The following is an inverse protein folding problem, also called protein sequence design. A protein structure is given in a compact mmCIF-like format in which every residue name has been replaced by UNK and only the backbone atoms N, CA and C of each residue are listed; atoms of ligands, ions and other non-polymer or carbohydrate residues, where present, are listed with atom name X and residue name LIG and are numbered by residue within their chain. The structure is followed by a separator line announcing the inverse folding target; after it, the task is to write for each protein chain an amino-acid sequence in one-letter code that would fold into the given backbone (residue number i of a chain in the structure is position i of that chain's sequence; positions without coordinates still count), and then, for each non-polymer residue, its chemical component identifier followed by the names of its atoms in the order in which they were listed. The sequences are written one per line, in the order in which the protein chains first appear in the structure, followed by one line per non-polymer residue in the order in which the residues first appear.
data_IF_208783992942
#
_entry.id   IF_208783992942
#
_cell.length_a   1.000
_cell.length_b   1.000
_cell.length_c   1.000
_cell.angle_alpha   90.00
_cell.angle_beta   90.00
_cell.angle_gamma   90.00
#
_symmetry.space_group_name_H-M   'P 1'
#
loop_
_entity.id
_entity.type
_entity.pdbx_description
1 polymer ?
#
# COMPACT_ATOMS: atom_id res chain seq x y z
N UNK A 1 29.53 -22.95 40.29
CA UNK A 1 30.11 -22.09 39.59
C UNK A 1 29.84 -22.85 37.55
N UNK A 2 30.42 -23.96 37.29
CA UNK A 2 30.10 -24.67 36.04
C UNK A 2 28.23 -24.80 35.53
N UNK A 3 27.68 -24.79 36.83
CA UNK A 3 26.21 -25.05 36.53
C UNK A 3 25.38 -24.13 35.81
N UNK A 4 25.96 -22.98 37.04
CA UNK A 4 25.47 -21.25 36.58
C UNK A 4 25.92 -21.39 34.81
N UNK A 5 27.36 -21.21 34.77
CA UNK A 5 27.43 -21.00 33.48
C UNK A 5 26.31 -21.62 31.98
N UNK A 6 26.31 -23.13 32.65
CA UNK A 6 25.44 -23.59 31.64
C UNK A 6 23.98 -23.14 31.42
N UNK A 7 23.82 -23.02 32.63
CA UNK A 7 22.05 -22.48 33.05
C UNK A 7 21.72 -21.10 32.12
N UNK A 8 23.19 -20.03 32.43
CA UNK A 8 22.77 -18.78 31.26
C UNK A 8 23.51 -18.52 30.16
N UNK A 9 23.87 -19.84 29.76
CA UNK A 9 23.97 -20.03 28.20
C UNK A 9 23.00 -20.82 27.43
N UNK A 10 22.34 -21.58 28.40
CA UNK A 10 20.76 -21.95 28.15
C UNK A 10 19.68 -20.96 28.00
N UNK A 11 19.60 -20.03 29.30
CA UNK A 11 18.65 -19.03 29.12
C UNK A 11 19.24 -18.35 27.87
N UNK A 12 20.08 -17.71 27.34
CA UNK A 12 20.29 -16.99 26.18
C UNK A 12 19.98 -17.45 24.92
N UNK A 13 20.40 -19.17 25.03
CA UNK A 13 19.47 -19.27 23.53
C UNK A 13 18.10 -19.61 23.64
N UNK A 14 17.45 -19.29 24.43
CA UNK A 14 15.93 -19.77 24.93
C UNK A 14 15.46 -18.01 24.42
N UNK A 15 16.23 -17.09 25.14
CA UNK A 15 16.04 -15.38 24.91
C UNK A 15 16.20 -15.55 23.42
N UNK A 16 17.18 -15.72 22.75
CA UNK A 16 17.35 -15.82 21.14
C UNK A 16 16.50 -16.07 20.16
N UNK A 17 16.08 -17.10 20.44
CA UNK A 17 14.90 -17.97 20.11
C UNK A 17 13.62 -17.12 20.00
N UNK A 18 13.49 -16.64 21.27
CA UNK A 18 12.03 -15.98 21.64
C UNK A 18 12.17 -14.53 20.90
N UNK A 19 13.47 -13.67 20.47
CA UNK A 19 13.38 -12.76 20.17
C UNK A 19 13.43 -12.70 18.36
N UNK A 20 13.95 -13.68 17.93
CA UNK A 20 13.47 -14.25 16.35
C UNK A 20 12.37 -14.39 16.35
N UNK A 21 11.14 -15.42 16.89
CA UNK A 21 10.28 -15.35 16.71
C UNK A 21 9.05 -14.16 16.97
N UNK A 22 9.50 -13.10 17.58
CA UNK A 22 9.18 -11.78 17.85
C UNK A 22 9.42 -10.65 16.78
N UNK A 23 10.92 -11.41 16.17
CA UNK A 23 11.01 -10.23 14.75
C UNK A 23 10.19 -10.67 13.73
N UNK A 24 10.20 -12.11 13.82
CA UNK A 24 9.12 -12.44 12.57
C UNK A 24 7.83 -12.17 12.51
N UNK A 25 7.52 -12.15 13.99
CA UNK A 25 5.77 -11.86 13.82
C UNK A 25 6.24 -10.15 13.32
N UNK A 26 6.71 -9.22 13.98
CA UNK A 26 6.91 -7.68 13.86
C UNK A 26 7.29 -7.37 12.21
N UNK A 27 7.99 -8.46 11.44
CA UNK A 27 8.30 -8.14 9.99
C UNK A 27 6.86 -8.75 9.25
N UNK A 28 5.95 -9.60 9.48
CA UNK A 28 4.69 -9.96 8.98
C UNK A 28 3.66 -8.94 9.26
N UNK A 29 3.76 -8.55 10.57
CA UNK A 29 2.61 -7.49 10.72
C UNK A 29 2.78 -5.98 10.36
N UNK A 30 4.52 -5.51 9.86
CA UNK A 30 4.53 -4.49 9.44
C UNK A 30 4.67 -4.61 8.12
N UNK A 31 4.27 -5.68 7.91
CA UNK A 31 3.72 -5.88 5.79
C UNK A 31 3.29 -4.68 5.40
N UNK A 32 4.10 -3.83 4.25
CA UNK A 32 3.09 -3.13 3.81
C UNK A 32 1.65 -3.28 3.05
N UNK A 33 1.94 -4.32 3.43
CA UNK A 33 0.64 -5.11 1.61
C UNK A 33 -0.64 -4.30 2.49
N UNK A 34 -0.94 -4.07 3.80
CA UNK A 34 -2.32 -3.25 4.37
C UNK A 34 -2.54 -1.98 3.96
N UNK A 35 -1.30 -1.33 3.82
CA UNK A 35 -0.82 -0.04 3.38
C UNK A 35 -1.40 0.09 1.95
N UNK A 36 -0.68 -1.22 1.19
CA UNK A 36 -1.04 -1.08 0.06
C UNK A 36 -2.35 -0.82 -0.45
N UNK A 37 -3.14 -2.01 0.53
CA UNK A 37 -4.44 -2.18 -0.38
C UNK A 37 -5.24 -1.19 0.39
N UNK A 38 -4.99 -0.64 1.28
CA UNK A 38 -5.90 0.96 2.27
C UNK A 38 -6.17 2.04 1.10
N UNK A 39 -4.52 2.31 0.13
CA UNK A 39 -4.54 3.27 -0.70
C UNK A 39 -5.27 3.00 -2.01
N UNK A 40 -4.98 1.57 -2.28
CA UNK A 40 -5.75 0.97 -4.24
C UNK A 40 -7.12 1.07 -3.52
N UNK A 41 -7.32 0.81 -2.18
CA UNK A 41 -9.20 1.10 -2.55
C UNK A 41 -9.50 2.36 -2.21
N UNK A 42 -8.62 3.14 -1.65
CA UNK A 42 -8.90 4.56 -1.84
C UNK A 42 -9.20 5.66 -3.02
N UNK A 43 -8.20 5.54 -4.01
CA UNK A 43 -8.00 5.19 -5.07
C UNK A 43 -9.41 4.75 -6.02
N UNK A 44 -9.86 3.71 -5.84
CA UNK A 44 -10.97 3.02 -6.14
C UNK A 44 -12.53 3.55 -5.60
N UNK A 45 -12.20 4.05 -4.72
CA UNK A 45 -13.47 4.58 -3.83
C UNK A 45 -13.88 5.57 -4.70
N UNK A 46 -12.84 6.25 -5.58
CA UNK A 46 -13.59 7.48 -5.73
C UNK A 46 -13.88 6.94 -7.42
N UNK A 47 -14.09 6.38 -7.92
CA UNK A 47 -14.44 5.52 -8.82
C UNK A 47 -15.55 4.84 -8.87
N UNK A 48 -15.62 4.05 -7.66
CA UNK A 48 -17.06 3.21 -7.23
C UNK A 48 -16.78 3.24 -6.03
N UNK A 49 -18.49 3.36 -5.66
CA UNK A 49 -18.90 3.51 -4.46
C UNK A 49 -18.58 2.05 -3.75
N UNK A 50 -17.91 2.49 -2.22
CA UNK A 50 -17.62 1.32 -1.70
C UNK A 50 -18.64 0.19 -0.89
N UNK A 51 -20.12 0.80 -0.46
CA UNK A 51 -21.09 0.43 -0.09
C UNK A 51 -21.92 0.10 -1.07
N UNK A 52 -22.17 -0.03 -2.23
CA UNK A 52 -22.81 -0.59 -3.48
C UNK A 52 -22.31 -0.89 -4.45
N UNK A 53 -21.18 -1.11 -4.47
CA UNK A 53 -20.56 -1.21 -5.76
C UNK A 53 -20.58 -0.51 -7.56
N UNK A 54 -21.18 0.20 -7.13
CA UNK A 54 -21.58 1.00 -8.13
C UNK A 54 -20.79 2.73 -8.98
N UNK A 55 -20.44 2.34 -10.07
CA UNK A 55 -19.29 3.07 -10.68
C UNK A 55 -20.42 4.77 -10.73
N UNK A 56 -18.87 5.55 -10.16
CA UNK A 56 -19.64 6.95 -10.03
C UNK A 56 -19.21 7.45 -10.75
N UNK A 57 -20.05 7.53 -11.70
CA UNK A 57 -20.59 8.32 -13.25
C UNK A 57 -19.79 9.62 -13.68
N UNK A 58 -20.23 10.09 -12.38
CA UNK A 58 -20.01 12.36 -12.22
C UNK A 58 -18.57 11.91 -12.40
N UNK A 59 -17.69 11.77 -11.59
CA UNK A 59 -16.17 11.31 -11.50
C UNK A 59 -15.58 10.93 -12.59
N UNK A 60 -15.80 9.58 -13.00
CA UNK A 60 -15.71 9.02 -14.12
C UNK A 60 -15.78 10.21 -15.10
N UNK A 61 -16.90 10.82 -15.23
CA UNK A 61 -17.34 11.85 -16.80
C UNK A 61 -16.16 12.61 -16.80
N UNK A 62 -15.18 13.39 -15.48
CA UNK A 62 -14.75 14.50 -15.24
C UNK A 62 -13.35 14.37 -15.18
N UNK A 63 -12.95 13.26 -15.20
CA UNK A 63 -11.71 12.57 -15.48
C UNK A 63 -11.95 12.55 -17.18
N UNK A 64 -12.96 11.85 -18.01
CA UNK A 64 -12.90 11.79 -18.94
C UNK A 64 -12.78 13.33 -20.14
N UNK A 65 -13.61 14.10 -19.15
CA UNK A 65 -13.81 15.96 -19.41
C UNK A 65 -12.44 16.30 -19.88
N UNK A 66 -11.32 15.82 -18.36
CA UNK A 66 -10.58 16.60 -18.62
C UNK A 66 -9.28 15.73 -19.40
N UNK A 67 -9.34 14.73 -19.51
CA UNK A 67 -8.22 13.70 -20.80
C UNK A 67 -8.88 14.73 -22.40
N UNK A 68 -9.42 14.33 -22.50
CA UNK A 68 -10.62 14.78 -23.77
C UNK A 68 -10.00 16.09 -24.12
N UNK A 69 -10.17 17.32 -23.28
CA UNK A 69 -9.79 18.25 -23.29
C UNK A 69 -8.16 18.91 -23.75
N UNK A 70 -7.54 18.17 -22.64
CA UNK A 70 -6.04 18.26 -22.62
C UNK A 70 -5.82 17.63 -24.33
N UNK A 71 -6.17 16.79 -24.43
CA UNK A 71 -5.78 16.48 -25.85
C UNK A 71 -6.07 16.93 -26.85
N UNK A 72 -7.42 17.86 -27.06
CA UNK A 72 -8.10 18.91 -27.68
C UNK A 72 -7.06 19.96 -27.90
N UNK A 73 -6.64 20.70 -26.70
CA UNK A 73 -6.00 21.56 -26.65
C UNK A 73 -4.60 21.61 -27.09
N UNK A 74 -3.79 20.20 -26.95
CA UNK A 74 -2.17 19.45 -27.03
C UNK A 74 -2.49 19.36 -29.16
N UNK A 75 -3.66 19.06 -29.37
CA UNK A 75 -3.89 18.63 -31.15
C UNK A 75 -3.91 20.65 -31.44
N UNK A 76 -4.41 21.03 -31.02
CA UNK A 76 -4.56 22.55 -31.53
C UNK A 76 -3.34 23.51 -31.36
N UNK A 77 -3.10 23.71 -30.29
CA UNK A 77 -1.32 23.77 -30.25
C UNK A 77 -0.44 23.62 -31.35
N UNK A 78 -0.58 21.98 -30.86
CA UNK A 78 0.70 21.89 -32.27
C UNK A 78 -0.30 21.91 -33.82
N UNK A 79 -1.33 22.26 -33.78
CA UNK A 79 -1.54 22.68 -35.48
C UNK A 79 -1.48 24.22 -36.10
N UNK A 80 -1.45 24.75 -34.54
CA UNK A 80 -1.17 26.30 -35.07
C UNK A 80 0.32 26.70 -34.86
N UNK A 81 1.19 25.56 -34.08
CA UNK A 81 2.70 25.95 -34.03
C UNK A 81 3.43 25.49 -35.14
N UNK A 82 2.64 24.30 -36.42
CA UNK A 82 3.31 23.84 -37.09
C UNK A 82 2.85 24.65 -38.79
#
# INVERSE_FOLDING_TARGET
MSNDITDLEREIEQTRLRLASTIDQLLHRTHPKTIATREANAVKGYYVDPATGEPRTDNILKTVGVVVGTIAVLVVVRRVAS
#
